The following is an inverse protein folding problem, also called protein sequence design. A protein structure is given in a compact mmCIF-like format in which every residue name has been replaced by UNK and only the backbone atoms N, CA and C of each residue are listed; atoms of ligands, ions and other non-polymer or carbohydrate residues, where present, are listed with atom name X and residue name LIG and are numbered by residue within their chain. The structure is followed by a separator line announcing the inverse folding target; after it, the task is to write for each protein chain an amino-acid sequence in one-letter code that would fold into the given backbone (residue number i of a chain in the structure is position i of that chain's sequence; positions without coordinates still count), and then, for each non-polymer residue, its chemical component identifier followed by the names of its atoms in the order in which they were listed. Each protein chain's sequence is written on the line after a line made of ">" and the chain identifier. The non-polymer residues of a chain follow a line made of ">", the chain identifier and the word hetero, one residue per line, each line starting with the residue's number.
data_IF_713460171190
#
_entry.id   IF_713460171190
#
_cell.length_a   1.000
_cell.length_b   1.000
_cell.length_c   1.000
_cell.angle_alpha   90.00
_cell.angle_beta   90.00
_cell.angle_gamma   90.00
#
_symmetry.space_group_name_H-M   'P 1'
#
loop_
_entity.id
_entity.type
_entity.pdbx_description
1 polymer ?
#
# COMPACT_ATOMS: atom_id res chain seq x y z
N UNK A 1 -15.80 3.23 16.09
CA UNK A 1 -15.98 2.72 17.11
C UNK A 1 -14.96 1.62 17.02
N UNK A 2 -15.46 0.76 15.77
CA UNK A 2 -14.93 -0.47 15.25
C UNK A 2 -13.29 -0.22 15.21
N UNK A 3 -13.24 1.05 14.44
CA UNK A 3 -12.13 1.23 13.82
C UNK A 3 -10.91 1.39 14.54
N UNK A 4 -11.05 2.32 15.84
CA UNK A 4 -10.19 2.63 16.74
C UNK A 4 -9.91 1.08 18.18
N UNK A 5 -10.74 0.61 17.97
CA UNK A 5 -10.39 -0.81 18.70
C UNK A 5 -9.51 -1.54 18.04
N UNK A 6 -9.58 -1.99 16.39
CA UNK A 6 -8.34 -2.36 15.55
C UNK A 6 -6.86 -1.72 15.80
N UNK A 7 -7.23 -0.62 15.78
CA UNK A 7 -5.99 0.41 15.48
C UNK A 7 -4.97 -0.19 17.00
N UNK A 8 -5.60 -0.63 18.48
CA UNK A 8 -4.62 -0.61 18.83
C UNK A 8 -4.06 -2.11 19.55
N UNK A 9 -4.40 -3.22 18.58
CA UNK A 9 -3.59 -3.98 18.39
C UNK A 9 -2.34 -4.28 17.64
N UNK A 10 -1.56 -5.23 18.95
CA UNK A 10 0.35 -4.96 18.46
C UNK A 10 0.52 -6.33 17.38
N UNK A 11 1.56 -5.88 17.22
CA UNK A 11 2.41 -7.07 16.06
C UNK A 11 3.39 -7.64 16.79
N UNK A 12 2.35 -8.80 18.14
CA UNK A 12 3.35 -9.26 18.70
C UNK A 12 3.72 -10.67 17.82
N UNK A 13 3.47 -10.98 17.08
CA UNK A 13 4.06 -12.52 16.80
C UNK A 13 5.16 -12.10 15.31
N UNK A 14 5.50 -11.17 15.23
CA UNK A 14 6.41 -10.19 14.41
C UNK A 14 7.74 -9.91 14.91
N UNK A 15 9.02 -10.41 15.33
CA UNK A 15 10.00 -9.74 15.57
C UNK A 15 10.75 -8.97 14.87
N UNK A 16 9.42 -8.08 14.35
CA UNK A 16 10.43 -6.95 13.29
C UNK A 16 9.98 -5.74 14.17
N UNK A 17 11.67 -5.03 13.91
CA UNK A 17 11.53 -3.86 14.57
C UNK A 17 10.52 -3.28 13.69
N UNK A 18 9.64 -2.05 14.27
CA UNK A 18 8.46 -1.02 13.84
C UNK A 18 9.09 -0.26 12.86
N UNK A 19 10.53 -0.11 11.94
CA UNK A 19 10.66 0.32 11.03
C UNK A 19 11.48 -0.27 9.97
N UNK A 20 11.39 0.34 8.92
CA UNK A 20 12.06 -0.21 7.48
C UNK A 20 10.79 -1.49 7.12
N UNK A 21 10.08 -1.67 7.06
CA UNK A 21 8.51 -2.42 7.27
C UNK A 21 7.56 -1.77 5.87
N UNK A 22 8.02 -2.07 4.90
CA UNK A 22 7.26 -2.13 3.57
C UNK A 22 6.05 -3.06 3.61
N UNK A 23 4.53 -2.74 3.39
CA UNK A 23 3.25 -3.94 3.29
C UNK A 23 2.40 -3.83 2.47
N UNK A 24 2.20 -4.74 1.00
CA UNK A 24 1.33 -5.52 -0.05
C UNK A 24 -0.21 -5.67 0.57
N UNK A 25 -1.18 -5.29 0.42
CA UNK A 25 -2.25 -5.74 0.76
C UNK A 25 -3.03 -6.57 -0.43
N UNK A 26 -3.78 -7.99 -0.24
CA UNK A 26 -5.22 -8.14 -2.18
C UNK A 26 -4.49 -9.04 -1.62
N UNK A 27 -5.24 -9.90 -2.75
CA UNK A 27 -5.53 -11.07 -3.03
C UNK A 27 -3.81 -11.41 -4.01
N UNK A 28 -3.53 -12.43 -3.78
CA UNK A 28 -2.52 -12.99 -4.33
C UNK A 28 -2.67 -13.94 -5.79
N UNK A 29 -2.97 -12.60 -6.38
CA UNK A 29 -3.51 -12.87 -8.19
C UNK A 29 -2.86 -11.98 -8.68
N UNK A 30 -2.49 -12.57 -10.39
CA UNK A 30 -2.11 -11.87 -11.39
C UNK A 30 -2.77 -10.29 -11.20
N UNK A 31 -3.83 -10.14 -11.16
CA UNK A 31 -4.19 -8.52 -10.67
C UNK A 31 -3.12 -7.54 -10.05
N UNK A 32 -3.06 -8.00 -8.73
CA UNK A 32 -2.22 -7.33 -7.55
C UNK A 32 -0.39 -7.53 -8.27
N UNK A 33 -0.19 -8.27 -9.66
CA UNK A 33 1.17 -7.87 -9.14
C UNK A 33 2.76 -8.19 -8.11
N UNK A 34 2.36 -8.64 -6.99
CA UNK A 34 3.05 -8.63 -6.34
C UNK A 34 4.29 -9.17 -6.17
N UNK A 35 4.42 -10.21 -8.12
CA UNK A 35 5.99 -10.32 -8.72
C UNK A 35 6.84 -9.15 -8.84
N UNK A 36 5.82 -8.45 -9.43
CA UNK A 36 6.75 -6.87 -9.77
C UNK A 36 7.30 -6.46 -8.27
N UNK A 37 6.37 -6.44 -6.88
CA UNK A 37 6.71 -5.76 -5.74
C UNK A 37 7.65 -6.82 -5.11
N UNK A 38 8.32 -8.10 -5.24
CA UNK A 38 9.11 -8.71 -4.59
C UNK A 38 10.63 -8.71 -5.75
N UNK A 39 10.46 -8.59 -7.13
CA UNK A 39 11.45 -7.96 -7.81
C UNK A 39 12.37 -7.05 -7.48
N UNK A 40 11.58 -5.83 -7.32
CA UNK A 40 11.87 -4.77 -6.66
C UNK A 40 12.41 -4.76 -5.60
N UNK A 41 11.77 -5.49 -4.78
CA UNK A 41 12.22 -5.36 -3.23
C UNK A 41 13.55 -5.51 -3.20
N UNK A 42 14.07 -6.82 -3.57
CA UNK A 42 15.32 -7.26 -4.08
C UNK A 42 16.10 -6.49 -4.09
N UNK A 43 16.00 -5.28 -5.05
CA UNK A 43 16.67 -4.08 -5.49
C UNK A 43 16.76 -3.30 -4.29
N UNK A 44 16.18 -3.39 -3.25
CA UNK A 44 15.94 -2.71 -2.64
C UNK A 44 16.61 -2.75 -1.60
N UNK A 45 16.75 -4.12 -1.10
CA UNK A 45 17.54 -4.95 -0.25
C UNK A 45 19.46 -4.46 -0.46
N UNK A 46 19.62 -4.22 -1.64
CA UNK A 46 21.03 -3.81 -1.88
C UNK A 46 21.42 -2.59 -1.00
N UNK A 47 20.52 -1.36 -1.33
CA UNK A 47 20.05 -0.37 -0.79
C UNK A 47 20.23 0.01 0.65
N UNK A 48 19.02 -0.80 1.21
CA UNK A 48 18.27 -0.91 2.47
C UNK A 48 18.27 -2.14 3.24
N UNK A 49 19.28 -2.94 3.39
CA UNK A 49 19.59 -4.57 3.77
C UNK A 49 18.14 -4.61 4.96
N UNK A 50 17.72 -4.05 5.91
CA UNK A 50 17.04 -3.78 7.30
C UNK A 50 15.86 -3.98 6.87
N UNK A 51 15.63 -3.77 5.40
CA UNK A 51 13.87 -3.90 5.49
C UNK A 51 13.32 -4.85 5.07
N UNK A 52 12.08 -5.34 5.29
CA UNK A 52 11.50 -6.38 5.61
C UNK A 52 9.77 -6.11 4.78
N UNK A 53 9.48 -7.23 4.19
CA UNK A 53 8.43 -6.83 3.46
C UNK A 53 7.01 -8.08 3.61
N UNK A 54 5.90 -7.50 4.17
CA UNK A 54 4.75 -8.04 4.44
C UNK A 54 4.00 -8.19 3.58
N UNK A 55 3.22 -9.43 2.99
CA UNK A 55 2.64 -9.61 2.00
C UNK A 55 0.91 -10.44 2.55
N UNK A 56 -0.21 -9.28 3.21
CA UNK A 56 -1.50 -9.94 3.45
C UNK A 56 -2.48 -10.01 2.32
N UNK A 57 -2.68 -12.07 2.78
CA UNK A 57 -4.16 -11.69 1.46
C UNK A 57 -3.25 -13.46 0.69
N UNK A 58 -4.50 -13.76 0.10
CA UNK A 58 -4.32 -14.83 -0.25
C UNK A 58 -4.52 -15.28 -1.73
N UNK A 59 -3.83 -16.25 -2.50
CA UNK A 59 -4.66 -16.33 -3.80
C UNK A 59 -3.83 -17.15 -4.57
N UNK A 60 -3.92 -18.00 -5.91
CA UNK A 60 -3.66 -19.23 -6.67
C UNK A 60 -2.16 -18.50 -6.72
N UNK A 61 -1.72 -17.19 -6.78
CA UNK A 61 -0.10 -16.90 -7.04
C UNK A 61 0.78 -17.66 -5.62
N UNK A 62 0.23 -17.61 -4.72
CA UNK A 62 1.05 -17.46 -3.42
C UNK A 62 2.44 -18.70 -3.64
N UNK A 63 2.40 -19.84 -4.08
CA UNK A 63 3.53 -20.79 -4.51
C UNK A 63 4.35 -19.76 -5.44
N UNK A 64 4.15 -19.36 -6.56
CA UNK A 64 4.68 -18.93 -7.50
C UNK A 64 5.78 -18.03 -6.74
N UNK A 65 5.20 -16.95 -6.23
CA UNK A 65 5.41 -15.89 -5.19
C UNK A 65 6.73 -15.93 -4.13
N UNK A 66 6.52 -16.99 -2.92
CA UNK A 66 7.20 -17.96 -2.23
C UNK A 66 8.39 -18.74 -3.12
N UNK A 67 8.67 -19.00 -4.78
CA UNK A 67 9.19 -19.94 -4.92
C UNK A 67 10.14 -18.51 -5.92
N UNK A 68 9.70 -17.63 -6.41
CA UNK A 68 10.22 -16.52 -6.80
C UNK A 68 11.26 -15.61 -5.83
N UNK A 69 10.48 -15.65 -4.48
CA UNK A 69 11.58 -15.32 -3.26
C UNK A 69 12.54 -16.24 -2.81
N UNK A 70 12.66 -17.34 -3.12
CA UNK A 70 13.54 -18.38 -2.70
C UNK A 70 15.04 -18.25 -3.92
N UNK A 71 14.37 -18.26 -5.04
CA UNK A 71 15.32 -17.88 -6.27
C UNK A 71 16.10 -16.44 -6.10
N UNK A 72 15.21 -15.51 -5.61
CA UNK A 72 16.24 -14.40 -5.24
C UNK A 72 16.71 -14.35 -3.92
N UNK A 73 16.99 -15.63 -3.13
CA UNK A 73 17.68 -15.78 -1.69
C UNK A 73 17.16 -14.30 -1.50
N UNK A 74 15.65 -13.71 -0.51
CA UNK A 74 15.02 -12.84 -0.01
C UNK A 74 14.32 -14.06 0.84
N UNK A 75 14.13 -15.10 0.65
CA UNK A 75 12.62 -15.50 1.54
C UNK A 75 12.53 -14.96 2.96
N UNK A 76 14.15 -14.82 3.67
CA UNK A 76 13.80 -14.20 5.14
C UNK A 76 13.48 -12.99 5.36
N UNK A 77 13.20 -12.35 3.97
CA UNK A 77 12.90 -10.58 4.64
C UNK A 77 11.32 -10.61 3.90
N UNK A 78 10.91 -12.07 3.40
CA UNK A 78 9.69 -11.56 3.08
C UNK A 78 8.45 -12.51 3.88
N UNK A 79 7.10 -11.89 4.50
CA UNK A 79 6.05 -12.78 5.23
C UNK A 79 5.43 -12.94 4.66
N UNK A 80 5.12 -13.79 4.21
CA UNK A 80 3.40 -14.37 3.41
C UNK A 80 2.55 -14.59 4.61
N UNK A 81 1.89 -13.55 5.23
CA UNK A 81 1.03 -13.62 6.31
C UNK A 81 -0.50 -14.50 5.94
N UNK A 82 -1.03 -14.62 4.86
CA UNK A 82 -2.06 -15.13 4.39
C UNK A 82 -3.59 -13.88 4.87
N UNK A 83 -4.87 -14.36 5.01
CA UNK A 83 -5.67 -13.22 5.20
C UNK A 83 -6.00 -13.28 6.55
N UNK A 84 -6.03 -11.78 6.68
CA UNK A 84 -6.12 -10.81 8.00
C UNK A 84 -7.25 -9.97 8.39
N UNK A 85 -8.16 -10.31 8.99
CA UNK A 85 -9.10 -10.17 9.62
C UNK A 85 -8.99 -8.30 9.77
N UNK A 86 -7.93 -7.55 10.71
CA UNK A 86 -7.30 -6.71 11.12
C UNK A 86 -6.22 -6.08 10.44
N UNK A 87 -6.30 -5.62 9.12
CA UNK A 87 -5.04 -4.78 8.51
C UNK A 87 -4.46 -3.82 8.98
N UNK A 88 -5.36 -3.13 9.85
CA UNK A 88 -5.04 -1.98 10.15
C UNK A 88 -3.73 -1.80 11.02
N UNK A 89 -3.50 -3.00 12.20
CA UNK A 89 -2.17 -3.14 13.17
C UNK A 89 -0.90 -2.92 12.52
N UNK A 90 -0.88 -3.62 10.74
CA UNK A 90 0.18 -3.96 10.16
C UNK A 90 0.35 -2.37 9.60
N UNK A 91 -0.47 -1.91 8.80
CA UNK A 91 -0.71 -0.88 8.19
C UNK A 91 0.19 0.56 9.35
N UNK A 92 -0.45 0.47 10.16
CA UNK A 92 0.25 1.25 11.19
C UNK A 92 1.75 1.19 11.74
N UNK A 93 2.05 0.20 11.90
CA UNK A 93 3.37 0.07 12.16
C UNK A 93 4.50 -0.16 10.75
N UNK A 94 3.96 0.30 9.16
CA UNK A 94 4.86 -0.13 7.96
C UNK A 94 5.07 1.42 7.86
N UNK A 95 6.44 1.44 7.24
CA UNK A 95 6.98 2.75 6.35
C UNK A 95 6.05 3.17 5.53
N UNK A 96 5.61 2.39 4.37
CA UNK A 96 5.22 2.65 3.58
C UNK A 96 3.94 1.44 2.79
N UNK A 97 2.77 1.51 2.47
CA UNK A 97 1.84 0.77 1.89
C UNK A 97 2.44 0.64 0.41
N UNK A 98 2.34 -0.49 0.15
CA UNK A 98 2.91 -0.38 -1.72
C UNK A 98 1.27 -1.72 -2.60
N UNK A 99 1.19 -0.60 -3.60
CA UNK A 99 0.07 -1.11 -4.57
C UNK A 99 0.77 -1.21 -5.73
N UNK A 100 0.74 -2.58 -6.35
CA UNK A 100 1.43 -2.66 -7.46
C UNK A 100 0.38 -3.11 -8.34
N UNK A 101 -0.41 -3.40 -8.62
CA UNK A 101 -1.50 -3.94 -9.14
C UNK A 101 -1.72 -3.49 -10.91
N UNK A 102 -2.29 -4.11 -11.63
CA UNK A 102 -2.04 -3.91 -12.75
C UNK A 102 -3.43 -2.61 -13.51
N UNK A 103 -4.77 -3.46 -12.30
CA UNK A 103 -5.54 -2.09 -12.21
C UNK A 103 -6.50 -2.69 -11.49
N UNK A 104 -7.14 -1.80 -10.95
CA UNK A 104 -8.07 -1.83 -9.49
C UNK A 104 -9.64 -1.20 -10.16
N UNK A 105 -10.76 -1.71 -8.69
CA UNK A 105 -11.70 -1.60 -9.06
C UNK A 105 -12.64 -1.37 -7.22
N UNK A 106 -12.41 0.20 -6.92
CA UNK A 106 -11.33 0.74 -6.78
C UNK A 106 -10.27 0.97 -6.16
N UNK A 107 -9.73 -0.19 -5.70
CA UNK A 107 -8.71 -0.06 -4.67
C UNK A 107 -9.12 0.35 -3.18
N UNK A 108 -9.91 0.04 -2.54
CA UNK A 108 -10.43 0.52 -1.06
C UNK A 108 -9.18 0.12 -0.42
N UNK A 109 -8.44 -0.40 -0.55
CA UNK A 109 -6.96 -0.90 0.15
C UNK A 109 -6.10 0.63 0.26
N UNK A 110 -6.04 1.41 -0.68
CA UNK A 110 -5.57 2.94 -0.53
C UNK A 110 -6.23 3.95 0.74
N UNK A 111 -7.48 3.59 0.57
CA UNK A 111 -8.46 4.20 1.70
C UNK A 111 -7.68 3.96 3.03
N UNK A 112 -7.58 2.39 3.25
CA UNK A 112 -7.25 2.29 4.48
C UNK A 112 -5.90 2.46 5.00
N UNK A 113 -5.26 2.41 4.11
CA UNK A 113 -3.22 3.03 4.42
C UNK A 113 -3.64 4.53 4.52
N UNK A 114 -4.55 5.17 4.00
CA UNK A 114 -4.48 6.50 3.99
C UNK A 114 -5.07 7.05 5.51
N UNK A 115 -6.47 6.39 5.76
CA UNK A 115 -6.56 5.95 7.07
C UNK A 115 -5.62 5.76 8.26
N UNK A 116 -4.78 5.15 8.68
CA UNK A 116 -3.92 4.67 9.24
C UNK A 116 -2.67 5.47 9.39
N UNK A 117 -2.68 6.45 8.38
CA UNK A 117 -1.78 7.58 8.24
C UNK A 117 -0.48 7.24 7.76
N UNK A 118 -0.46 5.57 6.74
CA UNK A 118 0.42 5.27 6.29
C UNK A 118 0.76 5.83 4.73
N UNK A 119 2.17 6.16 4.56
CA UNK A 119 2.79 6.35 3.28
C UNK A 119 2.18 5.35 2.18
N UNK A 120 1.91 6.09 1.05
CA UNK A 120 1.61 5.14 0.22
C UNK A 120 2.18 5.20 -0.88
N UNK A 121 2.98 4.43 -1.64
CA UNK A 121 3.63 4.15 -3.26
C UNK A 121 2.31 2.98 -3.95
N UNK A 122 1.62 3.48 -5.46
CA UNK A 122 0.98 3.20 -6.12
C UNK A 122 1.51 2.84 -7.24
N UNK A 123 1.25 1.61 -8.14
CA UNK A 123 1.15 1.81 -9.58
C UNK A 123 0.21 3.23 -10.10
N UNK A 124 0.14 3.94 -11.20
CA UNK A 124 -0.64 4.27 -11.84
C UNK A 124 -1.53 3.56 -13.05
N UNK A 125 -2.55 2.55 -11.99
CA UNK A 125 -3.09 1.61 -12.76
C UNK A 125 -4.64 2.32 -13.04
N UNK A 126 -5.31 1.44 -13.87
CA UNK A 126 -6.32 2.28 -14.48
C UNK A 126 -7.28 1.90 -12.48
N UNK A 127 -8.74 3.27 -12.98
CA UNK A 127 -9.79 3.04 -11.63
C UNK A 127 -9.30 3.16 -9.98
N UNK A 128 -8.73 4.14 -9.80
CA UNK A 128 -8.71 4.64 -8.70
C UNK A 128 -7.55 4.95 -8.21
N UNK A 129 -6.05 4.43 -8.21
CA UNK A 129 -5.41 5.31 -7.44
C UNK A 129 -4.54 6.67 -7.87
N UNK A 130 -4.86 6.66 -9.35
CA UNK A 130 -4.20 8.31 -9.21
C UNK A 130 -5.35 9.26 -9.14
N UNK A 131 -6.74 9.13 -9.04
CA UNK A 131 -7.96 10.24 -8.50
C UNK A 131 -7.37 10.01 -7.19
N UNK A 132 -7.32 8.97 -6.28
CA UNK A 132 -7.10 8.97 -4.90
C UNK A 132 -5.72 9.51 -4.31
N UNK A 133 -4.55 9.79 -5.32
CA UNK A 133 -3.61 10.06 -4.62
C UNK A 133 -3.11 11.51 -5.08
N UNK A 134 -4.35 11.92 -6.18
CA UNK A 134 -4.38 13.33 -6.81
C UNK A 134 -3.09 13.97 -7.51
N UNK A 135 -3.04 12.42 -8.72
CA UNK A 135 -1.43 12.55 -9.19
C UNK A 135 -0.22 12.83 -8.30
N UNK A 136 0.23 11.93 -7.47
CA UNK A 136 0.51 11.68 -6.55
C UNK A 136 1.15 12.79 -5.87
N UNK A 137 0.57 13.60 -5.61
CA UNK A 137 0.62 14.73 -4.27
C UNK A 137 0.32 14.09 -2.98
N UNK A 138 -0.41 13.40 -3.34
CA UNK A 138 -1.22 12.26 -1.78
C UNK A 138 -0.13 10.98 -1.46
N UNK A 139 0.39 10.87 -2.41
CA UNK A 139 1.61 9.62 -2.28
C UNK A 139 2.51 9.84 -3.35
N UNK A 140 2.79 8.85 -3.89
CA UNK A 140 4.01 8.33 -4.84
C UNK A 140 3.39 7.68 -5.87
N UNK A 141 3.53 7.95 -7.40
CA UNK A 141 2.88 7.18 -8.05
C UNK A 141 3.66 6.92 -8.90
N UNK A 142 4.01 5.19 -9.31
CA UNK A 142 4.90 4.81 -10.08
C UNK A 142 3.91 4.24 -11.96
N UNK A 143 4.83 4.61 -12.72
CA UNK A 143 4.11 4.00 -14.14
C UNK A 143 3.96 2.63 -13.69
N UNK A 144 2.53 2.17 -14.04
CA UNK A 144 1.89 0.50 -14.29
C UNK A 144 3.11 -0.46 -14.72
N UNK A 145 2.75 -1.38 -14.13
CA UNK A 145 3.70 -2.18 -14.37
C UNK A 145 5.41 -2.42 -14.83
N UNK A 146 6.21 -0.77 -14.05
CA UNK A 146 7.47 -1.00 -14.56
C UNK A 146 8.23 -0.80 -13.20
N UNK A 147 8.69 -1.79 -12.98
CA UNK A 147 10.00 -1.84 -11.67
C UNK A 147 11.00 -0.62 -11.85
N UNK A 148 11.22 -0.18 -12.86
CA UNK A 148 12.29 0.83 -12.66
C UNK A 148 11.65 2.58 -12.09
N UNK A 149 10.48 2.54 -12.53
CA UNK A 149 9.91 4.00 -11.70
C UNK A 149 9.06 3.58 -10.56
N UNK A 150 9.05 2.30 -10.34
CA UNK A 150 9.04 1.93 -8.94
C UNK A 150 9.94 2.28 -8.10
N UNK A 151 11.02 2.02 -8.20
CA UNK A 151 12.25 2.41 -7.68
C UNK A 151 12.62 3.44 -7.62
N UNK A 152 12.46 4.69 -8.62
CA UNK A 152 12.30 5.98 -8.55
C UNK A 152 11.57 6.47 -7.53
N UNK A 153 10.27 6.03 -7.36
CA UNK A 153 9.81 6.62 -6.36
C UNK A 153 9.69 6.00 -5.28
N UNK A 154 10.47 5.09 -4.76
CA UNK A 154 11.01 4.67 -3.64
C UNK A 154 11.81 5.85 -3.30
N UNK A 155 12.73 5.66 -4.05
CA UNK A 155 13.83 6.50 -3.50
C UNK A 155 13.58 7.96 -3.15
N UNK A 156 12.30 8.38 -3.97
CA UNK A 156 12.17 10.09 -3.75
C UNK A 156 11.32 9.50 -2.47
N UNK A 157 10.72 9.01 -2.05
CA UNK A 157 10.07 8.86 -0.61
C UNK A 157 10.98 8.76 0.90
N UNK A 158 12.18 7.68 -0.06
CA UNK A 158 13.51 7.83 0.90
C UNK A 158 14.15 9.30 1.26
N UNK A 159 14.39 9.92 -0.08
CA UNK A 159 14.81 11.23 0.37
C UNK A 159 13.91 12.54 0.40
N UNK A 160 12.75 12.16 0.73
CA UNK A 160 12.09 13.02 0.94
C UNK A 160 12.07 13.64 2.65
N UNK A 161 12.00 14.56 2.78
CA UNK A 161 11.91 15.45 4.15
C UNK A 161 10.53 14.99 5.05
N UNK A 162 10.70 14.94 6.69
CA UNK A 162 9.86 14.68 7.12
C UNK A 162 8.35 15.59 7.27
N UNK A 163 8.75 16.87 6.47
CA UNK A 163 7.11 17.48 6.20
C UNK A 163 6.97 17.46 5.11
N UNK A 164 7.45 17.09 4.28
CA UNK A 164 6.68 16.29 2.75
C UNK A 164 6.25 15.41 3.08
N UNK A 165 6.32 14.19 3.64
CA UNK A 165 5.91 13.09 3.96
C UNK A 165 4.98 13.00 5.10
N UNK A 166 4.60 14.39 6.35
CA UNK A 166 3.57 14.77 6.55
C UNK A 166 2.50 15.38 6.14
N UNK A 167 3.01 15.71 5.07
CA UNK A 167 2.06 16.76 3.95
C UNK A 167 1.09 15.50 3.13
N UNK A 168 2.06 14.89 2.56
CA UNK A 168 1.19 13.72 2.35
C UNK A 168 0.29 12.83 2.58
N UNK A 169 1.07 12.11 3.68
CA UNK A 169 -0.12 11.69 4.48
C UNK A 169 -1.22 12.65 5.22
N UNK A 170 -0.98 13.93 5.95
CA UNK A 170 -2.37 14.82 5.76
C UNK A 170 -3.49 15.06 4.76
N UNK A 171 -2.78 14.60 3.62
CA UNK A 171 -3.43 15.04 2.12
C UNK A 171 -4.63 13.78 1.58
N UNK A 172 -3.55 12.71 1.56
CA UNK A 172 -4.11 11.25 1.38
C UNK A 172 -5.41 11.18 2.93
N UNK A 173 -4.95 11.70 3.80
CA UNK A 173 -6.13 11.08 4.38
C UNK A 173 -7.44 12.50 4.75
N UNK A 174 -7.24 13.40 4.14
CA UNK A 174 -8.27 14.40 4.06
C UNK A 174 -8.65 13.69 2.49
N UNK A 175 -8.33 13.28 1.45
CA UNK A 175 -9.01 13.11 -0.03
C UNK A 175 -9.49 11.77 0.52
N UNK A 176 -9.48 11.04 1.62
CA UNK A 176 -10.03 9.76 2.32
C UNK A 176 -11.69 10.48 2.54
N UNK A 177 -12.36 11.48 3.02
CA UNK A 177 -13.43 12.07 3.35
C UNK A 177 -14.08 12.07 2.30
N UNK A 178 -13.79 11.58 0.48
CA UNK A 178 -14.34 12.09 -0.43
C UNK A 178 -15.13 10.81 -0.86
N UNK A 179 -14.70 9.65 -0.27
CA UNK A 179 -14.71 8.16 -0.33
C UNK A 179 -15.52 7.86 0.73
N UNK A 180 -16.46 8.38 1.73
CA UNK A 180 -17.44 8.37 2.33
C UNK A 180 -18.85 8.12 1.94
N UNK A 181 -19.67 7.10 2.36
CA UNK A 181 -20.98 6.88 2.30
C UNK A 181 -22.21 8.65 2.08
N UNK A 182 -21.49 9.30 3.12
CA UNK A 182 -21.99 10.60 3.27
C UNK A 182 -21.84 11.63 2.00
N UNK A 183 -20.12 11.47 1.24
CA UNK A 183 -19.76 12.53 0.63
C UNK A 183 -20.48 11.63 -0.73
N UNK A 184 -20.86 10.87 -0.54
CA UNK A 184 -21.53 10.03 -2.15
C UNK A 184 -22.99 11.15 -2.21
N UNK A 185 -23.59 10.13 -1.03
CA UNK A 185 -24.84 10.81 -1.27
C UNK A 185 -25.14 12.27 -1.28
N UNK A 186 -24.31 13.00 -0.72
CA UNK A 186 -24.17 14.59 -1.00
C UNK A 186 -24.00 14.91 -1.98
N UNK A 187 -23.09 14.44 -3.24
CA UNK A 187 -23.03 14.39 -4.66
C UNK A 187 -23.97 13.99 -5.31
N UNK A 188 -24.83 12.70 -4.93
CA UNK A 188 -25.98 12.49 -5.55
C UNK A 188 -27.27 13.81 -5.53
N UNK A 189 -27.50 14.31 -4.04
CA UNK A 189 -28.02 14.82 -3.67
C UNK A 189 -27.94 16.24 -4.77
N UNK A 190 -26.48 16.80 -4.62
CA UNK A 190 -26.82 18.08 -5.86
C UNK A 190 -26.83 17.65 -7.11
N UNK A 191 -26.59 16.53 -7.72
CA UNK A 191 -27.18 16.23 -9.09
C UNK A 191 -28.48 16.13 -9.49
N UNK A 192 -29.67 15.56 -8.63
CA UNK A 192 -30.56 15.71 -8.11
C UNK A 192 -31.31 16.89 -8.64
N UNK A 193 -31.02 17.82 -7.60
CA UNK A 193 -31.11 19.28 -7.11
C UNK A 193 -30.97 20.02 -8.72
N UNK A 194 -30.48 19.47 -9.73
CA UNK A 194 -29.66 20.51 -10.40
C UNK A 194 -30.76 19.74 -11.84
N UNK A 195 -31.70 19.18 -11.92
CA UNK A 195 -32.75 19.03 -12.60
C UNK A 195 -34.15 18.59 -12.07
#
# INVERSE_FOLDING_TARGET
>A
MIFQKKKNEKIEDLKIEKKNLIIGIGRLTKQKNFLLLIRAFKKILIKYPNYHLILLGEGEQKKMLEEEAKKLAIQNKIFFLGYQNNVYKYLLNADCFVLTSLWEDPGFVILEAALCNTLIISSDCPNGPNEILSSGKNGFLFKNNDVTDFLKEFDKFKNSTNDELKKKRFLAKKQVKMFTQFAHHKSLESIIELN
#
